data_IF_142119703114
#
_entry.id   IF_142119703114
#
_cell.length_a   1.000
_cell.length_b   1.000
_cell.length_c   1.000
_cell.angle_alpha   90.00
_cell.angle_beta   90.00
_cell.angle_gamma   90.00
#
_symmetry.space_group_name_H-M   'P 1'
#
loop_
_entity.id
_entity.type
_entity.pdbx_description
1 polymer ?
#
# COMPACT_ATOMS: atom_id res chain seq x y z
N UNK A 1 3.88 7.59 -11.29
CA UNK A 1 3.48 7.19 -9.58
C UNK A 1 2.32 5.94 -9.50
N UNK A 2 0.97 5.83 -10.45
CA UNK A 2 0.28 4.14 -10.18
C UNK A 2 1.36 3.47 -11.04
N UNK A 3 2.26 3.36 -12.11
CA UNK A 3 3.70 2.96 -12.74
C UNK A 3 4.47 2.23 -11.80
N UNK A 4 4.93 3.00 -10.75
CA UNK A 4 5.96 2.61 -9.60
C UNK A 4 4.97 2.23 -8.53
N UNK A 5 3.85 1.90 -8.32
CA UNK A 5 3.19 0.98 -7.35
C UNK A 5 2.74 -0.34 -7.86
N UNK A 6 2.43 -0.71 -9.37
CA UNK A 6 2.75 -2.23 -10.30
C UNK A 6 4.12 -2.36 -10.42
N UNK A 7 4.91 -1.18 -10.34
CA UNK A 7 6.33 -2.25 -10.56
C UNK A 7 7.01 -2.68 -9.08
N UNK A 8 6.98 -2.08 -7.78
CA UNK A 8 7.00 -2.41 -6.83
C UNK A 8 6.32 -3.79 -6.55
N UNK A 9 4.84 -3.72 -7.08
CA UNK A 9 4.03 -5.14 -6.78
C UNK A 9 4.49 -6.50 -7.48
N UNK A 10 4.71 -6.19 -8.48
CA UNK A 10 5.88 -7.00 -9.60
C UNK A 10 7.00 -7.54 -8.50
N UNK A 11 7.93 -6.39 -8.27
CA UNK A 11 9.44 -6.81 -7.24
C UNK A 11 9.01 -7.67 -6.53
N UNK A 12 7.91 -7.19 -5.81
CA UNK A 12 7.47 -8.11 -4.33
C UNK A 12 7.01 -9.77 -4.56
N UNK A 13 6.37 -9.62 -5.70
CA UNK A 13 6.18 -11.19 -6.37
C UNK A 13 6.91 -11.94 -7.02
N UNK A 14 7.65 -11.29 -7.54
CA UNK A 14 8.98 -11.81 -8.05
C UNK A 14 9.61 -12.27 -6.69
N UNK A 15 10.21 -11.23 -5.99
CA UNK A 15 11.01 -11.98 -4.63
C UNK A 15 10.85 -12.87 -3.89
N UNK A 16 8.98 -12.90 -3.16
CA UNK A 16 8.49 -13.62 -2.35
C UNK A 16 8.52 -14.99 -3.05
N UNK A 17 8.20 -15.07 -4.48
CA UNK A 17 8.19 -16.20 -5.65
C UNK A 17 10.12 -16.73 -5.25
N UNK A 18 10.78 -16.09 -5.53
CA UNK A 18 12.27 -16.41 -5.30
C UNK A 18 12.57 -17.01 -4.28
N UNK A 19 12.43 -16.23 -3.02
CA UNK A 19 12.50 -16.74 -1.43
C UNK A 19 11.85 -18.00 -1.18
N UNK A 20 10.80 -18.32 -1.95
CA UNK A 20 9.85 -19.73 -1.52
C UNK A 20 10.52 -20.54 -1.65
N UNK A 21 11.04 -20.46 -3.26
CA UNK A 21 11.80 -21.35 -4.18
C UNK A 21 13.12 -21.90 -3.46
N UNK A 22 13.97 -20.42 -3.04
CA UNK A 22 14.86 -20.70 -2.27
C UNK A 22 15.51 -21.50 -1.00
N UNK A 23 14.20 -21.19 -0.12
CA UNK A 23 13.96 -21.92 0.95
C UNK A 23 13.48 -23.50 0.83
N UNK A 24 12.83 -23.52 -0.15
CA UNK A 24 12.66 -25.38 -0.18
C UNK A 24 13.52 -25.85 -0.84
N UNK A 25 14.54 -25.31 -1.69
CA UNK A 25 15.75 -25.77 -2.18
C UNK A 25 16.64 -26.06 -1.03
N UNK A 26 16.94 -25.36 0.12
CA UNK A 26 18.01 -24.77 1.09
C UNK A 26 16.79 -26.02 2.50
N UNK A 27 15.87 -26.08 2.43
CA UNK A 27 15.22 -27.13 3.46
C UNK A 27 15.03 -28.09 3.19
N UNK A 28 15.42 -28.49 1.68
CA UNK A 28 15.87 -30.02 1.50
C UNK A 28 17.36 -30.41 1.29
N UNK A 29 18.23 -29.50 1.31
CA UNK A 29 19.60 -29.82 1.84
C UNK A 29 20.08 -29.72 2.95
N UNK A 30 19.15 -28.91 4.09
CA UNK A 30 19.67 -29.46 5.10
C UNK A 30 19.10 -30.23 5.71
N UNK A 31 17.61 -30.08 5.67
CA UNK A 31 17.07 -32.16 5.94
C UNK A 31 17.96 -33.17 5.57
N UNK A 32 18.62 -33.11 4.53
CA UNK A 32 19.95 -34.10 3.90
C UNK A 32 20.89 -34.27 5.24
N UNK A 33 21.08 -33.26 5.23
CA UNK A 33 22.92 -32.92 5.97
C UNK A 33 22.22 -32.85 7.80
N UNK A 34 21.36 -31.99 8.25
CA UNK A 34 21.14 -32.54 9.62
C UNK A 34 21.15 -33.35 10.30
N UNK A 35 20.96 -35.08 9.46
CA UNK A 35 20.77 -36.38 10.29
C UNK A 35 22.35 -36.40 11.08
N UNK A 36 23.56 -35.35 10.63
CA UNK A 36 24.79 -36.01 10.96
C UNK A 36 25.59 -34.47 11.20
N UNK A 37 24.72 -33.76 11.74
CA UNK A 37 25.78 -32.65 12.25
C UNK A 37 24.95 -31.52 13.36
N UNK A 38 25.15 -30.78 14.62
CA UNK A 38 24.70 -29.83 15.02
C UNK A 38 24.74 -28.28 14.50
N UNK A 39 25.40 -28.00 14.01
CA UNK A 39 25.76 -27.22 13.08
C UNK A 39 24.45 -26.71 12.22
N UNK A 40 24.22 -28.29 11.19
CA UNK A 40 22.84 -27.72 10.22
C UNK A 40 21.69 -27.29 11.50
N UNK A 41 21.60 -28.04 12.36
CA UNK A 41 20.48 -27.92 12.82
C UNK A 41 20.05 -26.25 12.97
N UNK A 42 21.08 -25.55 13.52
CA UNK A 42 21.53 -24.32 14.22
C UNK A 42 21.18 -23.24 12.90
N UNK A 43 21.60 -23.33 11.62
CA UNK A 43 21.13 -23.31 10.17
C UNK A 43 19.70 -23.45 9.65
N UNK A 44 19.20 -24.45 10.44
CA UNK A 44 18.14 -24.82 9.67
C UNK A 44 17.08 -23.57 10.33
N UNK A 45 17.33 -23.36 12.11
CA UNK A 45 16.37 -22.42 12.78
C UNK A 45 16.92 -21.01 12.19
N UNK A 46 17.70 -20.86 11.51
CA UNK A 46 18.06 -19.18 11.53
C UNK A 46 17.38 -18.65 10.03
N UNK A 47 17.43 -20.06 9.14
CA UNK A 47 16.47 -20.42 8.11
C UNK A 47 15.46 -19.80 8.15
N UNK A 48 14.94 -21.00 8.81
CA UNK A 48 13.45 -20.86 8.97
C UNK A 48 13.02 -19.29 9.57
N UNK A 49 13.39 -18.79 10.82
CA UNK A 49 13.39 -17.21 11.42
C UNK A 49 13.80 -16.33 10.08
N UNK A 50 14.34 -16.33 9.54
CA UNK A 50 14.71 -15.39 8.31
C UNK A 50 13.02 -15.52 7.02
N UNK A 51 13.05 -16.61 6.98
CA UNK A 51 11.65 -16.97 6.53
C UNK A 51 10.69 -16.27 6.33
N UNK A 52 10.20 -16.34 8.29
CA UNK A 52 9.51 -15.91 8.72
C UNK A 52 9.20 -14.20 9.30
N UNK A 53 10.54 -13.77 9.64
CA UNK A 53 10.42 -12.28 9.16
C UNK A 53 10.36 -11.58 8.20
N UNK A 54 10.77 -12.38 6.31
CA UNK A 54 10.41 -11.68 5.42
C UNK A 54 9.29 -11.84 5.29
N UNK A 55 8.20 -13.06 5.71
CA UNK A 55 6.86 -12.92 5.14
C UNK A 55 6.23 -11.97 5.79
N UNK A 56 6.64 -11.95 7.02
CA UNK A 56 6.00 -10.49 8.23
C UNK A 56 6.46 -8.98 7.26
N UNK A 57 7.47 -9.26 6.58
CA UNK A 57 8.26 -7.78 6.16
C UNK A 57 6.86 -7.52 4.62
N UNK A 58 6.94 -8.41 4.26
CA UNK A 58 5.83 -8.75 2.69
C UNK A 58 4.67 -8.21 2.85
N UNK A 59 3.95 -8.62 4.29
CA UNK A 59 2.63 -8.33 4.90
C UNK A 59 2.36 -7.20 5.26
N UNK A 60 3.89 -6.64 5.74
CA UNK A 60 3.62 -5.10 6.26
C UNK A 60 3.63 -4.22 5.51
N UNK A 61 4.73 -4.35 3.78
CA UNK A 61 4.48 -3.77 3.14
C UNK A 61 3.17 -3.81 2.12
N UNK A 62 2.91 -4.89 1.58
CA UNK A 62 1.08 -4.59 1.47
C UNK A 62 -0.07 -4.16 2.23
N UNK A 63 0.15 -4.35 3.63
CA UNK A 63 -1.04 -3.15 4.62
C UNK A 63 -0.29 -2.16 4.16
N UNK A 64 0.51 -1.30 4.38
CA UNK A 64 0.97 -0.23 4.33
C UNK A 64 0.65 0.66 2.85
N UNK A 65 0.60 -0.45 1.63
CA UNK A 65 0.00 -0.20 0.58
C UNK A 65 -1.92 -0.09 0.65
N UNK A 66 -2.21 -0.45 1.37
CA UNK A 66 -3.57 -0.41 1.87
C UNK A 66 -4.18 0.35 2.57
N UNK A 67 -3.05 1.59 3.11
CA UNK A 67 -3.36 2.12 3.84
C UNK A 67 -2.76 3.34 2.86
N UNK A 68 -2.14 3.46 2.53
CA UNK A 68 -2.26 4.47 1.31
C UNK A 68 -3.24 5.08 0.49
N UNK A 69 -3.86 3.80 -0.36
CA UNK A 69 -5.18 3.84 -0.43
C UNK A 69 -6.07 4.56 -0.08
N UNK A 70 -6.37 4.37 1.21
CA UNK A 70 -6.93 4.74 2.49
C UNK A 70 -6.93 5.85 2.58
N UNK A 71 -6.01 6.64 2.91
CA UNK A 71 -5.11 7.79 2.75
C UNK A 71 -5.73 8.98 1.57
N UNK A 72 -5.53 8.32 0.51
CA UNK A 72 -5.66 9.24 -1.09
C UNK A 72 -7.66 9.27 -1.21
N UNK A 73 -8.26 8.21 -0.89
CA UNK A 73 -10.00 7.82 -1.12
C UNK A 73 -9.95 9.43 -0.14
N UNK A 74 -9.68 9.43 1.21
CA UNK A 74 -10.25 10.44 2.13
C UNK A 74 -9.41 11.57 1.87
N UNK A 75 -8.74 11.83 1.18
CA UNK A 75 -8.45 13.01 0.53
C UNK A 75 -9.28 13.29 -0.51
N UNK A 76 -9.47 12.32 -1.49
CA UNK A 76 -10.32 13.29 -2.78
C UNK A 76 -11.32 13.35 -1.96
N UNK A 77 -12.39 12.44 -0.85
CA UNK A 77 -13.25 12.91 -0.38
C UNK A 77 -13.12 14.63 0.21
N UNK A 78 -12.29 14.86 1.28
CA UNK A 78 -12.07 16.18 1.44
C UNK A 78 -11.95 17.15 0.46
N UNK A 79 -11.02 16.95 -0.73
CA UNK A 79 -11.40 17.81 -1.96
C UNK A 79 -13.02 18.10 -2.54
N UNK A 80 -13.22 16.66 -2.31
CA UNK A 80 -14.39 16.96 -3.15
C UNK A 80 -15.77 17.77 -2.57
N UNK A 81 -15.23 17.60 -1.13
CA UNK A 81 -16.34 18.44 0.09
C UNK A 81 -16.07 19.91 0.05
N UNK A 82 -15.06 20.51 0.17
CA UNK A 82 -14.44 21.67 -0.67
C UNK A 82 -14.73 22.17 -1.49
N UNK A 83 -14.87 20.95 -2.86
CA UNK A 83 -15.52 21.55 -4.86
C UNK A 83 -16.89 21.89 -4.25
N UNK A 84 -17.91 21.44 -3.37
CA UNK A 84 -19.43 21.32 -3.24
C UNK A 84 -19.18 22.66 -1.75
N UNK A 85 -19.16 23.05 -1.83
CA UNK A 85 -19.04 24.67 -0.75
C UNK A 85 -18.53 26.15 -1.52
N UNK A 86 -17.72 25.63 -1.87
CA UNK A 86 -17.26 26.93 -3.23
C UNK A 86 -18.09 26.87 -4.10
N UNK A 87 -18.83 25.84 -5.21
CA UNK A 87 -19.86 25.69 -5.50
C UNK A 87 -21.23 26.41 -4.91
N UNK A 88 -21.65 26.35 -3.66
CA UNK A 88 -22.67 26.94 -2.87
C UNK A 88 -22.27 28.37 -2.97
N UNK A 89 -21.23 28.84 -2.42
CA UNK A 89 -20.37 30.05 -2.03
C UNK A 89 -20.82 30.96 -3.72
N UNK A 90 -20.64 30.00 -4.97
CA UNK A 90 -20.92 30.82 -5.94
C UNK A 90 -22.24 31.15 -6.61
N UNK A 91 -23.32 30.08 -6.03
CA UNK A 91 -24.95 30.18 -6.08
C UNK A 91 -25.29 31.35 -5.51
N UNK A 92 -24.77 31.61 -3.96
CA UNK A 92 -25.23 32.63 -3.53
C UNK A 92 -24.93 33.74 -3.71
N UNK A 93 -23.34 33.64 -4.62
CA UNK A 93 -23.20 35.52 -4.99
C UNK A 93 -23.58 35.67 -5.79
N UNK A 94 -23.95 34.65 -6.98
CA UNK A 94 -25.18 34.99 -8.23
C UNK A 94 -26.42 35.21 -7.89
N UNK A 95 -26.72 34.50 -6.35
CA UNK A 95 -28.24 34.93 -6.60
C UNK A 95 -28.25 36.45 -5.94
N UNK A 96 -27.29 36.84 -4.91
CA UNK A 96 -27.03 38.18 -4.48
C UNK A 96 -26.87 39.09 -5.83
N UNK A 97 -26.01 39.08 -6.34
CA UNK A 97 -25.50 39.86 -7.40
C UNK A 97 -27.05 40.03 -8.43
N UNK A 98 -28.21 39.39 -8.67
CA UNK A 98 -28.94 39.39 -9.44
C UNK A 98 -30.21 40.29 -8.54
N UNK A 99 -30.19 39.86 -7.61
CA UNK A 99 -31.40 40.78 -6.62
C UNK A 99 -30.88 41.97 -6.53
N UNK A 100 -29.21 42.50 -6.65
CA UNK A 100 -29.11 43.85 -6.55
C UNK A 100 -29.71 44.37 -7.88
N UNK A 101 -29.24 43.80 -8.82
CA UNK A 101 -29.64 44.19 -10.38
C UNK A 101 -31.13 44.93 -10.95
N UNK A 102 -31.93 43.99 -10.10
CA UNK A 102 -33.62 43.73 -9.82
C UNK A 102 -34.19 45.11 -9.35
N UNK A 103 -33.03 45.20 -8.21
CA UNK A 103 -33.58 46.58 -6.93
C UNK A 103 -33.45 48.14 -7.66
N UNK A 104 -32.22 48.24 -9.09
CA UNK A 104 -32.01 49.58 -9.31
C UNK A 104 -33.07 49.77 -10.29
N UNK A 105 -33.95 50.38 -10.24
CA UNK A 105 -35.10 50.71 -11.48
C UNK A 105 -34.45 52.23 -11.93
N UNK A 106 -34.18 52.36 -13.18
CA UNK A 106 -33.69 53.39 -14.06
C UNK A 106 -34.66 54.73 -13.28
#
# INVERSE_FOLDING_TARGET
ILVDTRSVQKDINQLSGKLSRTFKVTDELIFKDAKKDEACRKAYRYLASLHENCEELVKCVEETGVIMREIRDLEEQAICVNKLFENVLLLWRYYLDTSASNLVPG
#
